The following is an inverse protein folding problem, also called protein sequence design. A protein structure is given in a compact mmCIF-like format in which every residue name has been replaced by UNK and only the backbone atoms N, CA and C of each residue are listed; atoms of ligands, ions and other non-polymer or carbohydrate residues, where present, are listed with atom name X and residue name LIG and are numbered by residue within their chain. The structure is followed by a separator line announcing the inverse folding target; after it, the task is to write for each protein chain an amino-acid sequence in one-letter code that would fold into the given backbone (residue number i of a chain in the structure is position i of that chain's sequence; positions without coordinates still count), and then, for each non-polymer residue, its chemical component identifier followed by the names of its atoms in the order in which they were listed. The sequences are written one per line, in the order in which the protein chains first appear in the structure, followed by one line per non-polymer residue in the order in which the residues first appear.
data_IF_842174066428
#
_entry.id   IF_842174066428
#
_cell.length_a   1.000
_cell.length_b   1.000
_cell.length_c   1.000
_cell.angle_alpha   90.00
_cell.angle_beta   90.00
_cell.angle_gamma   90.00
#
_symmetry.space_group_name_H-M   'P 1'
#
loop_
_entity.id
_entity.type
_entity.pdbx_description
1 polymer ?
#
# COMPACT_ATOMS: atom_id res chain seq x y z
N UNK A 1 -10.87 -26.33 4.97
CA UNK A 1 -10.95 -25.06 5.96
C UNK A 1 -10.55 -26.04 7.32
N UNK A 2 -11.58 -26.10 8.03
CA UNK A 2 -11.31 -26.43 9.44
C UNK A 2 -9.85 -27.33 10.16
N UNK A 3 -9.50 -28.11 9.45
CA UNK A 3 -8.43 -28.68 10.13
C UNK A 3 -7.16 -27.81 9.41
N UNK A 4 -6.73 -26.82 8.68
CA UNK A 4 -6.14 -25.86 8.78
C UNK A 4 -6.04 -24.72 8.96
N UNK A 5 -7.08 -24.27 9.60
CA UNK A 5 -7.41 -23.07 10.92
C UNK A 5 -7.12 -23.91 12.26
N UNK A 6 -7.46 -25.50 12.60
CA UNK A 6 -6.58 -26.25 13.89
C UNK A 6 -5.45 -25.97 13.49
N UNK A 7 -4.53 -26.11 12.81
CA UNK A 7 -2.93 -25.98 12.30
C UNK A 7 -2.62 -25.12 12.34
N UNK A 8 -3.39 -24.04 11.71
CA UNK A 8 -3.14 -22.62 12.75
C UNK A 8 -2.90 -22.16 13.92
N UNK A 9 -3.98 -22.71 14.78
CA UNK A 9 -3.83 -22.35 16.19
C UNK A 9 -3.04 -23.12 16.91
N UNK A 10 -3.02 -24.61 16.98
CA UNK A 10 -2.09 -25.40 17.26
C UNK A 10 -0.98 -24.93 16.88
N UNK A 11 0.11 -24.75 15.90
CA UNK A 11 1.25 -23.93 15.51
C UNK A 11 1.55 -22.54 16.48
N UNK A 12 0.41 -21.63 16.86
CA UNK A 12 0.43 -20.45 17.29
C UNK A 12 0.72 -21.01 19.35
N UNK A 13 0.00 -21.82 19.22
CA UNK A 13 0.28 -22.29 20.99
C UNK A 13 1.15 -22.80 21.36
N UNK A 14 1.66 -23.96 20.41
CA UNK A 14 2.96 -24.58 20.28
C UNK A 14 4.10 -24.08 20.52
N UNK A 15 4.52 -22.51 19.82
CA UNK A 15 5.56 -21.85 19.64
C UNK A 15 5.08 -20.69 21.12
N UNK A 16 4.04 -20.38 21.46
CA UNK A 16 3.52 -19.87 22.66
C UNK A 16 4.72 -20.53 23.90
N UNK A 17 4.17 -21.81 24.12
CA UNK A 17 3.96 -22.11 24.96
C UNK A 17 6.08 -23.30 25.06
N UNK A 18 6.55 -22.54 23.48
CA UNK A 18 7.97 -23.42 23.92
C UNK A 18 9.18 -22.61 24.73
N UNK A 19 10.08 -23.46 25.51
CA UNK A 19 10.78 -22.78 25.55
C UNK A 19 11.82 -21.78 25.19
N UNK A 20 11.88 -22.30 23.98
CA UNK A 20 12.73 -21.85 22.60
C UNK A 20 11.62 -21.73 21.78
N UNK A 21 11.69 -20.36 21.48
CA UNK A 21 10.48 -20.14 20.41
C UNK A 21 11.10 -19.89 18.99
N UNK A 22 12.37 -19.79 18.89
CA UNK A 22 12.88 -19.77 18.24
C UNK A 22 13.19 -21.24 16.98
N UNK A 23 13.92 -22.24 17.94
CA UNK A 23 13.74 -23.68 17.90
C UNK A 23 12.88 -24.72 17.35
N UNK A 24 11.33 -23.80 18.04
CA UNK A 24 10.10 -24.50 17.23
C UNK A 24 9.81 -24.03 16.53
N UNK A 25 9.78 -22.65 16.43
CA UNK A 25 9.06 -22.41 14.96
C UNK A 25 10.38 -22.99 13.97
N UNK A 26 11.78 -22.83 13.69
CA UNK A 26 12.71 -23.65 13.08
C UNK A 26 11.76 -25.15 12.00
N UNK A 27 12.06 -25.73 13.69
CA UNK A 27 11.05 -27.38 13.28
C UNK A 27 9.88 -26.87 12.85
N UNK A 28 8.97 -26.52 12.84
CA UNK A 28 7.36 -26.15 12.24
C UNK A 28 7.36 -26.15 10.84
N UNK A 29 8.57 -24.87 10.56
CA UNK A 29 8.89 -24.67 8.85
C UNK A 29 9.65 -25.75 8.34
N UNK A 30 10.96 -26.49 8.65
CA UNK A 30 11.20 -27.81 8.25
C UNK A 30 10.02 -28.70 7.79
N UNK A 31 9.19 -29.26 9.26
CA UNK A 31 8.34 -29.89 8.63
C UNK A 31 6.80 -29.66 7.60
N UNK A 32 7.20 -28.61 7.11
CA UNK A 32 5.91 -27.81 6.36
C UNK A 32 7.09 -27.05 4.75
N UNK A 33 8.26 -27.49 4.98
CA UNK A 33 8.98 -26.75 3.79
C UNK A 33 8.63 -27.75 2.28
N UNK A 34 8.29 -29.02 2.51
CA UNK A 34 7.59 -29.49 1.54
C UNK A 34 5.68 -28.75 0.47
N UNK A 35 5.74 -27.87 1.15
CA UNK A 35 4.72 -27.78 0.83
C UNK A 35 4.43 -26.10 -0.04
N UNK A 36 3.18 -26.41 -0.87
CA UNK A 36 3.20 -25.17 -1.84
C UNK A 36 2.92 -23.56 -0.92
N UNK A 37 2.96 -22.44 -1.26
CA UNK A 37 2.85 -21.40 -0.29
C UNK A 37 1.05 -21.16 -1.47
N UNK A 38 0.51 -20.85 0.19
CA UNK A 38 -1.10 -20.58 -0.62
C UNK A 38 -1.60 -19.84 0.47
N UNK A 39 -2.80 -19.51 -0.12
CA UNK A 39 -4.16 -18.71 0.62
C UNK A 39 -5.39 -19.68 0.88
N UNK A 40 -5.79 -20.25 1.89
CA UNK A 40 -7.51 -21.08 1.56
C UNK A 40 -8.19 -20.22 2.23
N UNK A 41 -9.08 -19.63 1.34
CA UNK A 41 -10.42 -19.04 1.72
C UNK A 41 -11.31 -19.34 2.77
N UNK A 42 -11.14 -19.79 3.72
CA UNK A 42 -12.27 -20.30 4.40
C UNK A 42 -13.82 -19.79 4.75
N UNK A 43 -14.46 -20.59 4.32
CA UNK A 43 -16.07 -20.55 4.38
C UNK A 43 -16.14 -19.62 5.80
N UNK A 44 -16.85 -18.43 5.28
CA UNK A 44 -17.25 -17.99 6.23
C UNK A 44 -16.34 -17.41 7.36
N UNK A 45 -15.15 -17.66 7.15
CA UNK A 45 -13.95 -17.56 8.13
C UNK A 45 -12.55 -16.55 7.95
N UNK A 46 -11.60 -17.47 8.08
CA UNK A 46 -10.43 -16.47 7.77
C UNK A 46 -9.34 -16.68 6.41
N UNK A 47 -8.32 -15.72 5.95
CA UNK A 47 -7.42 -16.44 4.99
C UNK A 47 -6.52 -17.14 5.91
N UNK A 48 -6.33 -18.43 5.36
CA UNK A 48 -5.36 -19.82 6.23
C UNK A 48 -4.24 -19.76 5.05
N UNK A 49 -3.07 -18.91 5.58
CA UNK A 49 -1.79 -18.63 5.00
C UNK A 49 -1.05 -20.11 5.19
N UNK A 50 -0.53 -20.45 3.97
CA UNK A 50 0.86 -21.74 4.24
C UNK A 50 1.93 -21.14 3.42
N UNK A 51 2.76 -21.74 4.46
CA UNK A 51 3.96 -20.72 3.75
C UNK A 51 4.74 -19.53 2.68
N UNK A 52 4.11 -18.70 3.20
CA UNK A 52 4.20 -16.95 2.72
C UNK A 52 5.91 -16.85 2.91
N UNK A 53 6.43 -16.35 2.11
CA UNK A 53 7.52 -15.95 2.16
C UNK A 53 7.98 -14.89 3.18
N UNK A 54 7.10 -13.93 2.97
CA UNK A 54 7.52 -12.67 3.84
C UNK A 54 5.23 -11.86 4.15
N UNK A 55 5.16 -12.00 5.46
CA UNK A 55 3.94 -11.10 5.75
C UNK A 55 4.94 -9.26 6.39
N UNK A 56 4.30 -8.55 5.60
CA UNK A 56 5.05 -6.70 6.14
C UNK A 56 3.66 -6.01 6.54
N UNK A 57 3.90 -5.08 7.11
CA UNK A 57 3.29 -3.63 7.25
C UNK A 57 3.06 -2.85 6.02
N UNK A 58 2.31 -2.12 5.72
CA UNK A 58 2.74 -0.96 5.06
C UNK A 58 4.04 -0.04 4.61
N UNK A 59 4.94 -0.26 5.81
CA UNK A 59 6.27 0.14 6.23
C UNK A 59 7.30 -0.53 5.58
N UNK A 60 6.71 -1.74 5.40
CA UNK A 60 7.85 -2.61 5.28
C UNK A 60 8.53 -3.62 6.33
N UNK A 61 7.42 -3.40 7.45
CA UNK A 61 8.46 -3.58 8.41
C UNK A 61 7.84 -5.50 8.45
N UNK A 62 8.54 -6.31 9.07
CA UNK A 62 8.05 -7.95 9.22
C UNK A 62 7.49 -8.31 10.04
N UNK A 63 6.25 -8.82 9.76
CA UNK A 63 5.14 -9.19 10.90
C UNK A 63 5.91 -10.61 11.38
N UNK A 64 5.22 -10.98 12.37
CA UNK A 64 6.20 -12.38 12.95
C UNK A 64 5.10 -13.54 12.23
N UNK A 65 5.62 -14.49 11.33
CA UNK A 65 4.90 -15.28 10.42
C UNK A 65 4.97 -16.81 11.25
N UNK A 66 4.03 -17.64 10.99
CA UNK A 66 4.17 -19.07 11.02
C UNK A 66 4.01 -19.66 10.01
N UNK A 67 4.49 -21.23 9.63
CA UNK A 67 4.40 -21.85 8.47
C UNK A 67 2.76 -22.00 7.77
N UNK A 68 2.21 -21.72 9.20
CA UNK A 68 0.34 -21.93 8.71
C UNK A 68 0.15 -20.75 9.79
N UNK A 69 -1.08 -19.76 9.02
CA UNK A 69 -0.83 -18.56 10.00
C UNK A 69 -2.92 -18.52 9.53
N UNK A 70 -3.66 -17.67 10.17
CA UNK A 70 -4.68 -17.34 10.10
C UNK A 70 -5.10 -15.62 10.47
N UNK A 71 -4.88 -15.52 8.89
CA UNK A 71 -5.38 -13.45 8.67
C UNK A 71 -6.57 -13.25 8.94
N UNK A 72 -6.96 -12.28 9.50
CA UNK A 72 -8.21 -11.58 9.52
C UNK A 72 -8.87 -11.07 8.12
N UNK A 73 -10.59 -11.77 8.26
CA UNK A 73 -11.12 -11.48 6.96
C UNK A 73 -12.25 -10.61 7.34
N UNK A 74 -12.75 -10.56 8.63
CA UNK A 74 -14.24 -9.91 8.83
C UNK A 74 -14.34 -8.50 9.22
N UNK A 75 -12.93 -8.06 9.45
CA UNK A 75 -12.34 -6.62 10.33
C UNK A 75 -12.75 -6.31 11.50
N UNK A 76 -13.17 -7.57 12.19
CA UNK A 76 -13.80 -7.37 13.25
C UNK A 76 -12.33 -7.94 14.59
N UNK A 77 -11.44 -8.61 14.30
CA UNK A 77 -10.42 -9.17 15.17
C UNK A 77 -9.79 -7.88 15.60
N UNK A 78 -9.42 -8.78 17.31
CA UNK A 78 -8.92 -7.68 18.15
C UNK A 78 -7.37 -7.83 17.87
N UNK A 79 -6.93 -8.70 17.08
CA UNK A 79 -5.66 -8.77 17.12
C UNK A 79 -4.83 -8.78 15.73
N UNK A 80 -5.72 -8.08 14.95
CA UNK A 80 -4.93 -7.50 13.56
C UNK A 80 -3.47 -7.85 13.03
N UNK A 81 -3.07 -8.16 12.18
CA UNK A 81 -4.26 -8.45 10.72
C UNK A 81 -4.36 -10.07 11.62
N UNK A 82 -4.08 -10.79 12.29
CA UNK A 82 -4.00 -12.14 12.71
C UNK A 82 -5.94 -12.26 13.28
N UNK A 83 -6.67 -13.30 12.33
CA UNK A 83 -7.67 -14.11 13.38
C UNK A 83 -7.59 -14.57 15.06
N UNK A 84 -8.84 -13.66 15.54
CA UNK A 84 -8.86 -14.01 16.85
C UNK A 84 -10.26 -14.70 17.29
N UNK A 85 -10.88 -15.56 15.89
CA UNK A 85 -12.11 -16.09 15.78
C UNK A 85 -13.28 -15.02 15.65
N UNK A 86 -12.99 -14.52 15.94
CA UNK A 86 -14.41 -13.69 16.49
C UNK A 86 -15.45 -13.51 15.26
N UNK A 87 -14.84 -13.49 13.80
CA UNK A 87 -15.70 -13.93 12.58
C UNK A 87 -17.07 -14.79 12.92
N UNK A 88 -16.68 -15.57 13.84
CA UNK A 88 -17.98 -16.85 14.16
C UNK A 88 -19.04 -16.33 15.02
N UNK A 89 -18.91 -14.75 15.59
CA UNK A 89 -19.99 -14.37 16.44
C UNK A 89 -20.40 -12.74 16.25
N UNK A 90 -19.42 -12.26 14.98
CA UNK A 90 -20.06 -10.88 14.77
C UNK A 90 -20.60 -10.90 13.34
N UNK A 91 -21.49 -11.91 12.96
CA UNK A 91 -22.06 -11.95 11.51
C UNK A 91 -21.53 -12.07 10.42
N UNK A 92 -20.39 -12.00 10.42
CA UNK A 92 -19.77 -12.28 9.09
C UNK A 92 -19.98 -13.22 8.23
N UNK A 93 -20.02 -12.96 7.32
CA UNK A 93 -20.64 -13.78 5.90
C UNK A 93 -19.25 -13.58 4.48
N UNK A 94 -18.92 -14.97 3.86
CA UNK A 94 -17.44 -14.70 3.06
C UNK A 94 -18.56 -14.59 1.82
N UNK A 95 -19.71 -14.54 1.76
CA UNK A 95 -20.66 -14.53 0.68
C UNK A 95 -20.57 -13.40 -0.84
N UNK A 96 -20.37 -13.37 -2.03
CA UNK A 96 -20.05 -12.35 -2.53
C UNK A 96 -21.69 -11.73 -2.83
N UNK A 97 -21.47 -10.19 -2.79
CA UNK A 97 -22.89 -9.94 -2.63
C UNK A 97 -23.18 -9.54 -4.13
N UNK A 98 -24.95 -10.31 -4.35
CA UNK A 98 -25.63 -10.82 -5.71
C UNK A 98 -25.90 -9.26 -6.62
N UNK A 99 -25.92 -7.90 -5.88
CA UNK A 99 -26.11 -6.62 -6.35
C UNK A 99 -24.48 -5.92 -6.90
N UNK A 100 -23.23 -6.69 -6.58
CA UNK A 100 -21.94 -6.40 -6.72
C UNK A 100 -21.54 -5.41 -8.19
N UNK A 101 -20.88 -4.86 -8.07
CA UNK A 101 -20.19 -4.21 -9.65
C UNK A 101 -19.93 -5.50 -10.18
N UNK A 102 -20.57 -5.63 -11.26
CA UNK A 102 -19.71 -7.28 -12.34
C UNK A 102 -18.36 -7.38 -12.80
N UNK A 103 -18.02 -8.56 -12.31
CA UNK A 103 -16.48 -8.56 -12.70
C UNK A 103 -16.02 -9.11 -14.02
N UNK A 104 -16.65 -7.67 -14.97
CA UNK A 104 -16.46 -7.49 -16.35
C UNK A 104 -15.11 -6.17 -16.61
N UNK A 105 -14.41 -6.62 -17.58
CA UNK A 105 -12.99 -6.33 -18.46
C UNK A 105 -13.74 -4.88 -19.16
N UNK A 106 -13.29 -3.46 -18.91
CA UNK A 106 -13.79 -3.00 -19.82
C UNK A 106 -12.83 -2.51 -20.58
N UNK A 107 -12.78 -2.28 -21.58
CA UNK A 107 -12.03 -1.88 -22.24
C UNK A 107 -11.84 -0.09 -23.26
N UNK A 108 -10.43 0.13 -23.37
CA UNK A 108 -10.32 1.68 -24.02
C UNK A 108 -9.08 1.85 -24.44
N UNK A 109 -9.69 2.34 -26.26
CA UNK A 109 -8.87 1.82 -26.86
C UNK A 109 -8.45 3.58 -27.23
N UNK A 110 -7.12 3.35 -27.50
CA UNK A 110 -5.87 4.03 -28.08
C UNK A 110 -5.21 4.42 -28.86
N UNK A 111 -4.49 5.34 -29.39
CA UNK A 111 -3.46 5.09 -30.62
C UNK A 111 -2.11 4.00 -30.80
N UNK A 112 -1.52 4.23 -29.59
CA UNK A 112 -0.96 3.10 -29.54
C UNK A 112 -1.20 1.97 -28.60
N UNK A 113 -2.19 1.82 -27.61
CA UNK A 113 -2.55 0.82 -26.53
C UNK A 113 -4.01 1.05 -26.33
N UNK A 114 -3.91 -0.35 -26.19
CA UNK A 114 -5.60 -0.47 -25.16
C UNK A 114 -5.21 -0.77 -24.07
N UNK A 115 -6.07 0.18 -23.28
CA UNK A 115 -5.43 0.06 -21.59
C UNK A 115 -7.63 -1.16 -21.28
N UNK A 116 -7.45 -2.02 -20.55
CA UNK A 116 -8.47 -2.79 -19.62
C UNK A 116 -8.33 -2.40 -18.52
N UNK A 117 -9.98 -2.55 -18.02
CA UNK A 117 -10.00 -2.07 -16.34
C UNK A 117 -11.22 -2.92 -15.84
N UNK A 118 -10.62 -3.65 -14.79
CA UNK A 118 -11.83 -4.40 -13.82
C UNK A 118 -12.35 -3.73 -12.44
N UNK A 119 -13.41 -3.25 -12.80
CA UNK A 119 -13.65 -2.40 -11.25
C UNK A 119 -13.83 -3.78 -10.48
N UNK A 120 -14.46 -4.74 -10.73
CA UNK A 120 -15.08 -5.66 -9.91
C UNK A 120 -14.06 -6.20 -8.55
N UNK A 121 -12.80 -6.24 -8.94
CA UNK A 121 -11.26 -6.03 -8.47
C UNK A 121 -10.51 -4.88 -8.14
N UNK A 122 -11.30 -3.96 -8.27
CA UNK A 122 -10.15 -2.49 -8.29
C UNK A 122 -10.40 -2.65 -6.74
N UNK A 123 -9.02 -2.13 -5.84
CA UNK A 123 -9.14 -1.72 -4.56
C UNK A 123 -8.91 -0.17 -4.27
N UNK A 124 -9.14 0.80 -5.29
CA UNK A 124 -9.49 2.21 -5.43
C UNK A 124 -7.96 2.82 -4.50
N UNK A 125 -7.18 2.39 -4.67
CA UNK A 125 -5.15 2.36 -4.56
C UNK A 125 -5.70 3.80 -4.73
N UNK A 126 -5.74 4.43 -5.32
CA UNK A 126 -5.68 5.96 -6.29
C UNK A 126 -4.28 5.66 -7.40
N UNK A 127 -3.20 4.53 -7.26
CA UNK A 127 -2.07 4.41 -8.04
C UNK A 127 -2.04 4.99 -9.64
N UNK A 128 -3.12 4.67 -10.09
CA UNK A 128 -3.53 5.07 -11.46
C UNK A 128 -3.50 6.03 -11.87
N UNK A 129 -4.56 6.81 -10.99
CA UNK A 129 -5.17 8.58 -11.24
C UNK A 129 -3.93 9.58 -10.69
N UNK A 130 -3.73 8.77 -9.57
CA UNK A 130 -2.21 9.84 -8.85
C UNK A 130 -1.27 9.87 -10.05
N UNK A 131 -0.51 8.87 -10.62
CA UNK A 131 0.55 8.96 -11.06
C UNK A 131 0.30 9.41 -12.71
N UNK A 132 -0.96 9.32 -13.35
CA UNK A 132 -1.34 9.66 -14.75
C UNK A 132 -2.60 10.16 -14.54
N UNK A 133 -2.78 11.13 -13.84
CA UNK A 133 -4.40 11.66 -14.37
C UNK A 133 -4.60 12.04 -15.48
N UNK A 134 -3.90 12.46 -16.73
CA UNK A 134 -3.49 12.50 -17.95
C UNK A 134 -4.82 11.57 -19.01
N UNK A 135 -4.43 9.92 -17.97
CA UNK A 135 -5.05 9.16 -18.68
C UNK A 135 -5.59 8.31 -17.97
N UNK A 136 -5.75 8.58 -16.59
CA UNK A 136 -6.82 7.85 -15.78
C UNK A 136 -7.79 9.31 -14.93
N UNK A 137 -8.94 8.97 -15.08
CA UNK A 137 -9.99 10.23 -14.06
C UNK A 137 -10.72 9.66 -13.67
N UNK A 138 -10.12 10.52 -11.85
CA UNK A 138 -11.42 10.08 -10.81
C UNK A 138 -12.88 10.67 -11.04
N UNK A 139 -13.33 10.14 -11.00
CA UNK A 139 -15.02 10.42 -10.98
C UNK A 139 -15.55 11.64 -12.45
N UNK A 140 -14.43 10.94 -13.38
CA UNK A 140 -15.20 11.24 -14.86
C UNK A 140 -15.01 10.04 -14.98
N UNK A 141 -16.06 10.14 -16.65
CA UNK A 141 -16.61 8.86 -17.73
C UNK A 141 -15.81 9.62 -19.00
N UNK A 142 -15.01 9.00 -19.87
CA UNK A 142 -14.41 7.67 -19.68
C UNK A 142 -13.77 7.81 -18.42
N UNK A 143 -13.66 6.59 -17.53
CA UNK A 143 -12.71 6.45 -16.41
C UNK A 143 -11.02 6.40 -17.47
N UNK A 144 -10.78 5.99 -18.39
CA UNK A 144 -9.47 5.88 -19.27
C UNK A 144 -9.21 6.73 -20.60
N UNK A 145 -8.54 7.47 -20.51
CA UNK A 145 -8.04 7.88 -22.32
C UNK A 145 -6.82 7.46 -22.51
N UNK A 146 -6.84 6.37 -23.09
CA UNK A 146 -5.33 6.17 -23.46
C UNK A 146 -3.96 7.05 -24.26
N UNK A 147 -5.11 8.14 -25.18
CA UNK A 147 -4.09 8.85 -26.13
C UNK A 147 -3.78 9.97 -24.87
N UNK A 148 -3.75 9.84 -23.95
CA UNK A 148 -3.76 11.18 -23.00
C UNK A 148 -2.49 11.13 -22.22
N UNK A 149 -1.60 10.03 -22.61
CA UNK A 149 -0.36 9.99 -22.21
C UNK A 149 0.50 9.15 -23.17
N UNK A 150 1.92 9.16 -22.94
CA UNK A 150 3.36 8.21 -23.41
C UNK A 150 2.52 7.11 -22.86
N UNK A 151 3.28 5.96 -24.13
CA UNK A 151 3.31 4.59 -23.91
C UNK A 151 3.71 4.30 -22.58
N UNK A 152 5.04 4.47 -22.15
CA UNK A 152 6.23 4.34 -21.05
C UNK A 152 5.90 4.75 -19.71
N UNK A 153 4.81 5.77 -19.61
CA UNK A 153 3.97 6.30 -18.26
C UNK A 153 2.70 5.45 -18.00
N UNK A 154 2.36 5.05 -19.60
CA UNK A 154 0.62 4.17 -19.35
C UNK A 154 1.38 2.82 -18.81
N UNK A 155 2.52 2.47 -19.27
CA UNK A 155 3.01 0.84 -18.94
C UNK A 155 3.52 1.16 -17.36
N UNK A 156 4.48 2.00 -16.87
CA UNK A 156 4.62 2.37 -15.46
C UNK A 156 3.23 2.36 -14.56
N UNK A 157 2.16 3.16 -14.68
CA UNK A 157 1.10 3.06 -14.02
C UNK A 157 0.31 1.81 -13.90
N UNK A 158 -0.47 1.25 -15.14
CA UNK A 158 -0.65 -0.27 -15.00
C UNK A 158 0.18 -1.13 -14.36
N UNK A 159 1.22 -1.18 -14.35
CA UNK A 159 1.95 -2.02 -13.68
C UNK A 159 2.05 -1.48 -11.86
N UNK A 160 1.89 -0.53 -11.61
CA UNK A 160 1.73 -0.08 -10.17
C UNK A 160 0.51 -0.61 -9.66
N UNK A 161 -0.57 -0.84 -10.36
CA UNK A 161 -2.17 -1.46 -10.30
C UNK A 161 -1.56 -2.73 -9.37
N UNK A 162 -1.91 -2.48 -7.92
CA UNK A 162 -1.15 -3.65 -7.00
C UNK A 162 -2.64 -4.64 -6.36
N UNK A 163 -4.23 -4.29 -6.90
CA UNK A 163 -4.98 -5.09 -7.19
C UNK A 163 -4.63 -6.05 -8.65
N UNK A 164 -4.19 -6.47 -9.71
CA UNK A 164 -4.26 -6.41 -10.82
C UNK A 164 -5.27 -6.40 -11.76
N UNK A 165 -5.81 -5.65 -11.34
CA UNK A 165 -7.14 -4.67 -12.31
C UNK A 165 -7.08 -4.28 -13.35
N UNK A 166 -5.62 -3.54 -14.02
CA UNK A 166 -5.69 -3.15 -14.97
C UNK A 166 -4.57 -4.21 -15.81
N UNK A 167 -4.29 -3.95 -17.13
CA UNK A 167 -3.62 -4.58 -18.13
C UNK A 167 -3.70 -3.55 -19.36
N UNK A 168 -3.19 -3.74 -19.71
CA UNK A 168 -2.66 -2.91 -21.23
C UNK A 168 -2.52 -3.95 -22.82
N UNK A 169 -2.97 -3.77 -23.67
CA UNK A 169 -2.70 -4.35 -25.33
C UNK A 169 -1.55 -3.44 -26.10
N UNK A 170 -0.60 -3.94 -26.57
CA UNK A 170 -0.40 -3.13 -27.58
C UNK A 170 -0.16 -4.16 -29.16
N UNK A 171 -0.74 -3.61 -30.09
CA UNK A 171 -0.55 -4.17 -31.57
C UNK A 171 -2.03 -5.26 -30.92
N UNK A 172 -2.94 -5.61 -30.79
CA UNK A 172 -3.77 -6.25 -30.11
C UNK A 172 -3.47 -7.38 -29.35
N UNK A 173 -2.45 -7.27 -28.95
CA UNK A 173 -1.45 -8.15 -28.12
C UNK A 173 -1.48 -8.06 -26.58
N UNK A 174 -2.24 -8.18 -25.52
CA UNK A 174 -2.56 -8.28 -24.37
C UNK A 174 -1.15 -8.71 -23.17
N UNK A 175 -0.56 -7.75 -22.60
CA UNK A 175 0.81 -7.65 -22.24
C UNK A 175 0.85 -7.85 -21.10
N UNK A 176 -0.14 -8.95 -20.27
CA UNK A 176 -0.08 -9.50 -19.36
C UNK A 176 1.07 -10.30 -18.51
N UNK A 177 1.75 -11.30 -19.18
CA UNK A 177 2.85 -11.24 -18.63
C UNK A 177 4.20 -10.30 -18.38
N UNK A 178 4.36 -9.17 -18.91
CA UNK A 178 5.17 -8.00 -18.95
C UNK A 178 4.51 -7.26 -17.65
N UNK A 179 2.75 -7.28 -17.11
CA UNK A 179 2.46 -7.00 -16.02
C UNK A 179 2.61 -7.31 -14.34
N UNK A 180 2.73 -8.68 -15.13
CA UNK A 180 3.10 -9.43 -13.77
C UNK A 180 4.59 -9.79 -13.78
N UNK A 181 4.73 -9.76 -12.65
CA UNK A 181 6.04 -10.01 -11.91
C UNK A 181 6.60 -11.14 -11.95
N UNK A 182 7.27 -12.07 -12.71
CA UNK A 182 7.63 -13.21 -12.85
C UNK A 182 8.80 -13.53 -11.97
N UNK A 183 8.43 -14.59 -10.81
CA UNK A 183 9.98 -14.86 -9.77
C UNK A 183 9.96 -13.82 -8.40
N UNK A 184 8.65 -13.40 -7.92
CA UNK A 184 8.88 -12.77 -6.80
C UNK A 184 8.42 -14.21 -5.94
N UNK A 185 8.60 -14.05 -4.74
CA UNK A 185 8.58 -14.70 -3.78
C UNK A 185 7.33 -14.28 -3.19
N UNK A 186 6.53 -15.51 -2.76
CA UNK A 186 4.74 -15.26 -2.26
C UNK A 186 4.79 -14.54 -0.88
N UNK A 187 4.34 -13.33 -1.27
CA UNK A 187 4.28 -12.24 -0.15
C UNK A 187 2.68 -11.60 0.32
N UNK A 188 2.68 -11.22 1.73
CA UNK A 188 1.45 -10.27 1.81
C UNK A 188 1.72 -8.88 2.73
N UNK A 189 1.93 -8.00 2.00
CA UNK A 189 1.89 -6.65 2.78
C UNK A 189 0.41 -6.54 3.04
N UNK A 190 0.40 -6.05 4.67
CA UNK A 190 -0.74 -5.44 5.62
C UNK A 190 -1.29 -4.52 4.72
N UNK A 191 -1.86 -3.69 4.20
CA UNK A 191 -2.33 -2.26 3.87
C UNK A 191 -2.57 -1.79 5.12
N UNK A 192 -2.46 -0.02 5.42
CA UNK A 192 -2.84 0.70 6.17
C UNK A 192 -4.46 0.89 6.07
N UNK A 193 -5.35 0.40 6.98
CA UNK A 193 -6.82 0.98 6.39
C UNK A 193 -7.19 0.25 5.17
N UNK A 194 -6.30 -0.44 4.62
CA UNK A 194 -6.79 -1.11 2.84
C UNK A 194 -6.96 -2.77 3.05
N UNK A 195 -6.93 -2.92 2.09
CA UNK A 195 -6.42 -4.70 1.61
C UNK A 195 -5.43 -5.09 2.41
N UNK A 196 -5.21 -7.06 2.01
CA UNK A 196 -3.48 -7.61 2.08
C UNK A 196 -3.72 -7.55 0.45
N UNK A 197 -2.38 -6.50 0.14
CA UNK A 197 -1.87 -7.13 -1.05
C UNK A 197 -0.96 -8.06 -1.51
N UNK A 198 -1.06 -9.08 -2.10
CA UNK A 198 -0.48 -10.38 -2.32
C UNK A 198 0.21 -10.17 -3.40
N UNK A 199 1.38 -10.86 -3.66
CA UNK A 199 2.38 -10.97 -4.63
C UNK A 199 3.02 -12.41 -4.69
N UNK A 200 3.65 -12.55 -5.84
CA UNK A 200 4.56 -13.43 -6.05
C UNK A 200 3.54 -14.92 -6.72
N UNK A 201 2.56 -15.39 -6.30
CA UNK A 201 1.20 -16.09 -7.48
C UNK A 201 1.20 -16.94 -6.05
N UNK A 202 0.93 -16.89 -4.80
CA UNK A 202 0.30 -18.41 -4.34
C UNK A 202 -0.94 -18.73 -4.78
N UNK A 203 -0.85 -19.75 -4.52
CA UNK A 203 -1.80 -20.83 -4.87
C UNK A 203 -3.20 -20.20 -3.60
N UNK A 204 -4.28 -19.55 -4.38
CA UNK A 204 -5.52 -19.12 -3.94
C UNK A 204 -6.60 -20.37 -4.19
N UNK A 205 -7.29 -20.54 -3.01
CA UNK A 205 -8.05 -21.84 -2.95
C UNK A 205 -9.61 -21.01 -2.46
N UNK A 206 -10.64 -21.48 -2.34
CA UNK A 206 -11.70 -22.08 -1.35
C UNK A 206 -11.66 -22.56 -0.42
N UNK A 207 -12.76 -22.66 0.20
CA UNK A 207 -12.96 -23.45 1.71
C UNK A 207 -12.75 -24.93 1.05
N UNK A 208 -13.54 -25.15 0.28
CA UNK A 208 -13.11 -26.69 -0.26
C UNK A 208 -11.59 -27.32 -0.32
N UNK A 209 -10.94 -26.37 -0.91
CA UNK A 209 -9.13 -26.53 -1.62
C UNK A 209 -9.47 -26.50 -2.98
N UNK A 210 -10.51 -26.15 -3.72
CA UNK A 210 -10.56 -25.67 -5.35
C UNK A 210 -9.89 -24.26 -5.62
N UNK A 211 -9.43 -24.39 -6.84
CA UNK A 211 -8.61 -22.85 -7.19
C UNK A 211 -9.64 -22.19 -6.88
N UNK A 212 -9.55 -20.67 -6.56
CA UNK A 212 -10.66 -19.34 -6.31
C UNK A 212 -10.66 -18.82 -7.68
N UNK A 213 -12.02 -19.16 -8.20
CA UNK A 213 -12.38 -18.18 -9.43
C UNK A 213 -11.78 -16.80 -9.38
N UNK A 214 -10.92 -16.53 -11.05
CA UNK A 214 -10.23 -14.91 -10.71
C UNK A 214 -11.03 -14.25 -11.78
N UNK A 215 -11.22 -13.46 -12.26
CA UNK A 215 -11.84 -12.84 -13.09
C UNK A 215 -10.93 -12.56 -14.45
N UNK A 216 -11.69 -12.64 -15.93
CA UNK A 216 -11.14 -12.41 -16.86
C UNK A 216 -10.44 -11.23 -16.61
N UNK A 217 -8.78 -11.63 -17.11
CA UNK A 217 -7.46 -11.04 -17.40
C UNK A 217 -7.40 -10.39 -16.28
N UNK A 218 -7.80 -10.88 -14.79
CA UNK A 218 -7.05 -10.69 -13.46
C UNK A 218 -5.76 -10.79 -13.70
N UNK A 219 -4.44 -10.66 -12.74
CA UNK A 219 -3.34 -11.24 -12.51
C UNK A 219 -3.61 -12.44 -11.80
N UNK A 220 -2.83 -13.03 -12.16
CA UNK A 220 -2.46 -13.96 -11.86
C UNK A 220 -1.15 -14.28 -10.56
N UNK A 221 -0.48 -12.88 -10.93
CA UNK A 221 1.14 -12.97 -9.90
C UNK A 221 0.82 -12.31 -8.61
N UNK A 222 -0.64 -11.57 -8.80
CA UNK A 222 -0.82 -10.60 -7.88
C UNK A 222 -2.49 -10.05 -7.46
N UNK A 223 -2.85 -9.73 -6.36
CA UNK A 223 -4.44 -8.87 -5.95
C UNK A 223 -4.29 -8.83 -4.69
N UNK A 224 -5.31 -8.10 -4.71
CA UNK A 224 -5.85 -7.27 -3.21
C UNK A 224 -6.87 -8.21 -2.37
N UNK A 225 -6.79 -8.95 -1.33
CA UNK A 225 -7.75 -9.78 -0.48
C UNK A 225 -8.33 -8.47 0.33
N UNK A 226 -9.92 -8.94 0.60
CA UNK A 226 -10.58 -7.71 1.56
C UNK A 226 -10.18 -8.25 3.04
N UNK A 227 -9.69 -7.08 3.59
CA UNK A 227 -9.10 -7.46 5.38
C UNK A 227 -10.93 -6.77 5.67
N UNK A 228 -11.27 -5.44 5.33
CA UNK A 228 -12.45 -4.85 6.07
C UNK A 228 -13.93 -5.76 6.93
N UNK A 229 -13.92 -6.84 5.62
CA UNK A 229 -15.10 -7.63 5.86
C UNK A 229 -16.30 -7.21 4.85
N UNK A 230 -16.60 -5.92 4.57
CA UNK A 230 -17.31 -5.54 3.56
C UNK A 230 -16.83 -5.37 2.53
N UNK A 231 -16.23 -5.94 1.50
CA UNK A 231 -16.11 -6.21 0.11
C UNK A 231 -17.16 -7.00 -0.39
N UNK A 232 -17.48 -6.16 -1.58
CA UNK A 232 -18.83 -7.14 -2.19
C UNK A 232 -18.82 -7.89 -3.06
N UNK A 233 -17.16 -8.19 -3.60
CA UNK A 233 -16.36 -9.22 -4.43
C UNK A 233 -15.51 -10.18 -3.60
N UNK A 234 -16.07 -10.55 -2.53
CA UNK A 234 -14.96 -11.26 -1.30
C UNK A 234 -14.69 -12.86 -2.40
N UNK A 235 -14.03 -12.99 -2.29
CA UNK A 235 -12.67 -12.85 -1.42
C UNK A 235 -11.91 -11.32 -1.57
N UNK A 236 -12.02 -11.23 -2.80
CA UNK A 236 -11.03 -9.89 -3.45
C UNK A 236 -11.76 -8.14 -3.08
N UNK A 237 -10.93 -7.55 -3.12
CA UNK A 237 -11.24 -6.12 -2.20
C UNK A 237 -11.99 -5.25 -3.59
N UNK A 238 -13.09 -4.72 -3.08
CA UNK A 238 -13.76 -4.14 -4.29
C UNK A 238 -13.77 -2.46 -3.79
N UNK A 239 -12.76 -2.04 -3.06
CA UNK A 239 -12.84 -0.73 -2.19
C UNK A 239 -13.63 -0.08 -1.14
N UNK A 240 -14.27 -1.25 -0.66
CA UNK A 240 -15.41 -0.89 0.05
C UNK A 240 -14.98 -0.03 1.48
N UNK A 241 -13.54 -0.77 1.55
CA UNK A 241 -13.03 0.16 2.99
C UNK A 241 -13.16 1.72 3.20
N UNK A 242 -12.70 2.44 2.17
CA UNK A 242 -13.00 3.62 2.03
C UNK A 242 -14.67 4.14 2.17
N UNK A 243 -15.75 3.84 1.67
CA UNK A 243 -17.25 3.80 2.48
C UNK A 243 -17.29 3.55 3.57
N UNK A 244 -17.00 2.13 4.26
CA UNK A 244 -17.14 2.34 5.70
C UNK A 244 -15.94 3.09 6.73
N UNK A 245 -15.42 4.12 6.07
CA UNK A 245 -14.11 4.27 6.77
C UNK A 245 -13.48 3.17 7.81
N UNK A 246 -12.69 2.52 6.89
CA UNK A 246 -12.28 1.25 7.70
C UNK A 246 -11.00 1.70 8.59
N UNK A 247 -10.88 1.71 10.01
CA UNK A 247 -9.58 1.98 10.49
C UNK A 247 -9.32 0.86 11.39
N UNK A 248 -7.57 0.31 10.54
CA UNK A 248 -6.91 -0.33 11.63
C UNK A 248 -6.43 0.30 12.11
N UNK A 249 -6.99 -0.15 13.85
CA UNK A 249 -5.53 0.05 15.01
C UNK A 249 -4.24 0.19 14.63
N UNK A 250 -3.48 1.04 14.38
CA UNK A 250 -2.29 0.87 14.26
C UNK A 250 -1.61 0.33 15.26
N UNK A 251 -0.47 -1.05 15.20
CA UNK A 251 -0.05 -1.45 16.47
C UNK A 251 0.36 0.32 17.29
N UNK A 252 0.43 -0.13 18.62
CA UNK A 252 0.29 0.95 19.60
C UNK A 252 1.48 1.31 19.61
N UNK A 253 2.62 0.77 18.74
CA UNK A 253 4.32 0.85 18.44
C UNK A 253 4.44 1.30 16.45
N UNK A 254 3.51 1.56 15.97
CA UNK A 254 3.72 2.06 14.94
C UNK A 254 4.56 3.44 14.87
N UNK A 255 5.72 3.88 14.75
CA UNK A 255 6.06 5.20 14.79
C UNK A 255 5.45 6.12 13.47
N UNK A 256 5.07 6.86 13.82
CA UNK A 256 4.46 8.04 13.20
C UNK A 256 5.87 8.92 12.46
N UNK A 257 5.16 9.03 10.93
CA UNK A 257 6.43 9.48 10.28
C UNK A 257 7.43 10.34 10.71
N UNK A 258 6.47 11.13 11.72
CA UNK A 258 8.18 12.08 12.54
C UNK A 258 8.64 11.63 13.22
N UNK A 259 8.64 10.47 14.29
CA UNK A 259 9.53 9.56 14.88
C UNK A 259 9.93 8.91 13.89
N UNK A 260 9.31 7.94 12.81
CA UNK A 260 10.48 7.43 12.07
C UNK A 260 11.56 8.48 11.36
N UNK A 261 11.32 9.58 10.89
CA UNK A 261 12.73 10.38 10.55
C UNK A 261 12.64 10.91 11.54
N UNK A 262 13.24 10.18 12.60
CA UNK A 262 14.06 10.71 13.68
C UNK A 262 13.67 12.15 14.50
N UNK A 263 12.29 12.58 14.36
CA UNK A 263 11.65 13.51 14.75
C UNK A 263 12.48 14.73 14.79
N UNK A 264 11.75 15.76 15.84
CA UNK A 264 12.34 17.42 15.36
C UNK A 264 13.71 17.33 15.14
N UNK A 265 14.82 16.94 16.10
CA UNK A 265 16.33 17.43 15.83
C UNK A 265 16.60 16.91 13.85
N UNK A 266 15.99 15.81 13.59
CA UNK A 266 16.49 15.08 12.32
C UNK A 266 15.81 16.44 10.92
N UNK A 267 14.32 16.44 11.39
CA UNK A 267 14.05 17.62 10.27
C UNK A 267 14.32 19.12 10.89
N UNK A 268 15.12 19.45 11.67
CA UNK A 268 15.59 20.53 12.10
C UNK A 268 17.40 20.40 11.56
N UNK A 269 17.74 19.34 11.04
CA UNK A 269 19.61 19.32 10.28
C UNK A 269 18.90 19.36 9.10
N UNK A 270 17.95 18.44 8.70
CA UNK A 270 17.65 18.61 7.18
C UNK A 270 17.59 20.59 6.86
N UNK A 271 16.30 20.35 7.31
CA UNK A 271 16.42 22.72 6.93
C UNK A 271 17.39 22.81 7.20
N UNK A 272 18.13 23.45 7.86
CA UNK A 272 19.18 23.84 8.32
C UNK A 272 19.97 23.39 7.03
N UNK A 273 20.13 22.12 6.98
CA UNK A 273 21.23 21.59 5.63
C UNK A 273 20.57 22.01 4.03
N UNK A 274 19.65 22.11 4.31
CA UNK A 274 18.58 22.49 2.69
C UNK A 274 18.67 24.43 2.41
N UNK A 275 18.35 24.98 3.47
CA UNK A 275 18.19 26.38 3.47
C UNK A 275 20.17 26.90 3.80
N UNK A 276 20.38 26.32 4.34
CA UNK A 276 22.23 27.26 4.40
C UNK A 276 23.35 26.40 3.43
N UNK A 277 22.58 25.52 2.87
CA UNK A 277 23.76 24.91 1.60
C UNK A 277 23.12 24.61 0.45
N UNK A 278 22.13 23.83 0.07
CA UNK A 278 21.27 24.08 -1.01
C UNK A 278 20.66 24.94 -2.17
N UNK A 279 20.02 25.66 -1.10
CA UNK A 279 19.32 26.95 -1.67
C UNK A 279 20.07 27.86 -2.03
N UNK A 280 21.32 28.28 -1.53
CA UNK A 280 21.91 29.21 -1.89
C UNK A 280 23.06 29.19 -2.96
N UNK A 281 23.44 27.12 -3.28
CA UNK A 281 24.11 26.87 -4.32
C UNK A 281 22.93 26.83 -5.71
N UNK A 282 22.22 27.15 -5.89
CA UNK A 282 21.21 26.45 -6.39
C UNK A 282 20.44 28.11 -7.12
N UNK A 283 21.23 28.29 -8.22
CA UNK A 283 20.53 30.17 -8.69
C UNK A 283 18.86 30.09 -9.06
N UNK A 284 18.24 29.10 -9.40
CA UNK A 284 16.64 29.47 -9.16
C UNK A 284 15.79 29.57 -7.96
N UNK A 285 16.54 28.96 -7.07
CA UNK A 285 16.13 29.24 -5.06
C UNK A 285 16.40 29.92 -4.50
N UNK A 286 18.50 30.56 -4.75
CA UNK A 286 18.25 31.57 -4.12
C UNK A 286 17.92 32.76 -3.98
N UNK A 287 17.26 33.45 -5.15
CA UNK A 287 16.42 34.55 -5.15
C UNK A 287 15.41 34.76 -4.21
N UNK A 288 14.54 33.66 -4.16
CA UNK A 288 13.18 33.14 -3.38
C UNK A 288 13.72 33.37 -1.71
N UNK A 289 14.83 33.34 -0.98
CA UNK A 289 15.62 33.14 0.17
C UNK A 289 15.98 34.11 0.43
N UNK A 290 16.84 35.16 -0.16
CA UNK A 290 17.06 36.55 0.11
C UNK A 290 16.91 37.45 1.27
N UNK A 291 15.30 37.03 1.66
CA UNK A 291 14.34 37.71 2.62
C UNK A 291 14.23 37.21 3.68
N UNK A 292 14.52 35.30 3.73
CA UNK A 292 13.91 34.99 4.35
C UNK A 292 14.68 35.29 5.80
N UNK A 293 13.75 34.94 6.81
CA UNK A 293 14.05 35.38 8.52
C UNK A 293 14.84 34.11 8.65
N UNK A 294 15.96 34.48 9.90
CA UNK A 294 16.90 33.23 10.28
C UNK A 294 16.28 32.47 10.91
N UNK A 295 15.42 32.26 11.16
CA UNK A 295 14.16 31.19 12.18
C UNK A 295 13.02 30.48 11.36
N UNK A 296 13.52 30.81 9.78
CA UNK A 296 13.03 30.27 8.66
C UNK A 296 13.25 28.61 8.52
N UNK A 297 14.61 27.89 8.71
CA UNK A 297 14.43 26.40 8.83
C UNK A 297 13.95 25.72 9.96
N UNK A 298 13.65 26.36 11.44
CA UNK A 298 13.11 26.34 12.38
C UNK A 298 11.80 26.03 12.47
N UNK A 299 11.13 27.07 11.79
CA UNK A 299 9.41 26.88 11.41
C UNK A 299 9.17 25.52 10.47
N UNK A 300 10.62 25.38 9.40
CA UNK A 300 9.70 24.81 7.97
C UNK A 300 10.03 23.49 8.93
N UNK A 301 10.77 22.72 9.62
CA UNK A 301 11.05 21.48 10.58
C UNK A 301 9.91 21.23 11.55
N UNK A 302 9.46 22.51 12.23
CA UNK A 302 8.24 22.15 12.72
C UNK A 302 6.79 21.96 12.24
N UNK A 303 6.27 22.57 11.23
CA UNK A 303 5.56 22.11 10.22
C UNK A 303 5.71 21.48 9.59
N UNK A 304 6.61 20.60 8.96
CA UNK A 304 6.91 19.15 8.78
C UNK A 304 6.87 18.31 9.67
N UNK A 305 7.33 18.96 10.81
CA UNK A 305 7.21 17.45 12.48
C UNK A 305 5.57 17.53 12.41
N UNK A 306 4.83 18.49 12.17
CA UNK A 306 2.97 18.69 12.47
C UNK A 306 2.79 17.63 11.62
N UNK A 307 2.86 18.26 10.01
CA UNK A 307 1.97 17.24 9.07
C UNK A 307 3.00 15.58 8.99
N UNK A 308 3.68 15.40 9.49
CA UNK A 308 4.12 14.08 9.88
C UNK A 308 3.72 13.22 11.17
N UNK A 309 3.27 14.11 11.55
CA UNK A 309 2.34 13.49 12.76
C UNK A 309 3.00 13.56 13.68
N UNK A 310 3.97 14.56 14.14
CA UNK A 310 3.99 14.82 15.12
C UNK A 310 3.44 16.02 16.15
N UNK A 311 4.07 16.57 17.41
CA UNK A 311 3.26 17.40 18.64
C UNK A 311 3.07 18.71 17.36
N UNK A 312 2.00 19.35 17.75
CA UNK A 312 1.39 20.79 16.87
C UNK A 312 2.46 21.73 17.03
N UNK A 313 3.61 21.92 17.30
CA UNK A 313 4.24 22.85 17.66
C UNK A 313 4.11 23.81 16.81
N UNK A 314 3.99 23.98 15.43
CA UNK A 314 4.08 24.69 14.17
C UNK A 314 2.62 25.51 14.62
N UNK A 315 1.47 24.97 15.07
CA UNK A 315 0.45 25.74 14.77
C UNK A 315 0.39 26.56 16.45
N UNK A 316 0.49 25.99 17.83
CA UNK A 316 1.03 26.31 18.81
C UNK A 316 1.69 27.68 18.92
N UNK A 317 2.66 27.74 17.79
CA UNK A 317 3.79 28.73 17.73
C UNK A 317 3.99 30.05 17.04
N UNK A 318 3.89 29.36 15.80
CA UNK A 318 3.21 30.15 14.99
C UNK A 318 2.40 30.33 14.06
N UNK A 319 1.16 29.80 14.20
CA UNK A 319 -0.26 30.46 14.13
C UNK A 319 -1.11 29.39 12.80
N UNK A 320 -0.37 28.39 12.84
CA UNK A 320 -0.94 27.42 12.11
C UNK A 320 -0.94 27.82 10.61
N UNK A 321 -1.68 26.42 9.70
CA UNK A 321 -1.69 26.25 8.27
C UNK A 321 -1.82 26.95 7.79
N UNK A 322 -3.27 28.03 8.36
CA UNK A 322 -3.65 29.57 7.49
C UNK A 322 -2.36 30.36 7.10
N UNK A 323 -1.65 30.65 8.41
CA UNK A 323 -1.14 31.61 8.07
C UNK A 323 -0.06 31.15 7.05
N UNK A 324 0.46 29.90 7.55
CA UNK A 324 1.36 29.00 6.10
C UNK A 324 1.46 29.65 5.27
N UNK A 325 0.16 29.21 4.69
CA UNK A 325 -0.48 29.46 3.50
C UNK A 325 -0.55 31.18 3.12
N UNK A 326 -0.88 32.05 3.71
CA UNK A 326 -0.95 33.47 3.87
C UNK A 326 0.37 34.23 3.79
N UNK A 327 1.96 33.43 4.35
CA UNK A 327 3.03 33.70 3.82
C UNK A 327 3.58 33.71 2.58
N UNK A 328 2.81 32.42 1.94
CA UNK A 328 3.27 32.35 0.45
C UNK A 328 2.43 32.73 -0.39
N UNK A 329 1.27 33.56 -0.49
CA UNK A 329 0.65 33.80 -1.60
C UNK A 329 0.99 35.54 -1.74
N UNK A 330 1.43 35.06 -3.32
CA UNK A 330 1.76 36.12 -4.15
C UNK A 330 2.90 36.22 -4.31
N UNK A 331 4.00 34.90 -3.88
CA UNK A 331 5.81 34.34 -4.09
C UNK A 331 5.57 34.33 -5.92
N UNK A 332 4.32 33.62 -6.07
CA UNK A 332 4.73 33.83 -7.99
C UNK A 332 5.77 32.03 -8.05
N UNK A 333 5.76 31.21 -7.41
CA UNK A 333 6.91 30.40 -7.32
C UNK A 333 6.40 29.90 -9.82
N UNK A 334 7.73 29.56 -9.42
CA UNK A 334 7.30 28.83 -11.43
C UNK A 334 7.48 27.56 -11.16
N UNK A 335 7.12 26.99 -12.44
CA UNK A 335 7.44 25.25 -12.40
C UNK A 335 8.71 24.54 -11.90
N UNK A 336 9.80 25.46 -12.93
CA UNK A 336 11.17 25.26 -12.75
C UNK A 336 11.92 25.43 -11.25
N UNK A 337 11.39 26.56 -10.45
CA UNK A 337 11.76 26.48 -8.98
C UNK A 337 10.40 25.43 -8.20
N UNK A 338 9.82 24.95 -8.43
CA UNK A 338 8.97 24.23 -7.76
C UNK A 338 9.49 22.82 -8.02
N UNK A 339 10.32 22.11 -9.37
CA UNK A 339 10.96 21.31 -10.09
C UNK A 339 12.31 20.82 -8.88
N UNK A 340 12.93 22.54 -8.87
CA UNK A 340 14.46 22.24 -8.19
C UNK A 340 14.06 22.48 -6.85
N UNK A 341 13.20 22.40 -5.93
CA UNK A 341 13.10 22.69 -4.60
C UNK A 341 12.65 20.79 -3.87
N UNK A 342 12.24 19.95 -4.91
CA UNK A 342 11.86 19.21 -4.77
C UNK A 342 13.37 17.95 -5.57
N UNK A 343 13.64 17.63 -4.31
CA UNK A 343 15.56 16.71 -4.27
C UNK A 343 14.84 15.55 -5.72
N UNK A 344 15.75 15.48 -6.68
CA UNK A 344 15.68 14.08 -7.68
C UNK A 344 15.97 13.52 -7.01
N UNK A 345 15.91 12.17 -7.81
CA UNK A 345 16.95 10.86 -6.99
C UNK A 345 18.25 11.08 -7.80
N UNK A 346 19.29 11.62 -7.09
CA UNK A 346 20.55 12.02 -6.94
C UNK A 346 21.74 11.94 -6.00
N UNK A 347 23.08 11.99 -5.91
CA UNK A 347 23.91 11.87 -4.96
C UNK A 347 23.53 12.39 -2.85
N UNK A 348 22.63 13.26 -3.44
CA UNK A 348 22.57 14.04 -2.28
C UNK A 348 21.42 13.55 -1.42
N UNK A 349 20.48 12.75 -1.95
CA UNK A 349 20.15 12.00 -0.88
C UNK A 349 20.98 10.87 -0.06
N UNK A 350 21.61 10.55 -0.25
CA UNK A 350 23.03 9.45 0.08
C UNK A 350 23.12 10.34 1.20
N UNK A 351 23.40 11.56 1.47
CA UNK A 351 24.33 12.46 2.19
C UNK A 351 23.24 12.25 3.18
N UNK A 352 22.26 12.68 3.06
CA UNK A 352 21.29 12.96 4.10
C UNK A 352 20.46 11.96 4.51
N UNK A 353 20.95 10.61 4.04
CA UNK A 353 20.21 8.68 4.84
C UNK A 353 18.81 9.35 4.80
N UNK A 354 17.86 9.59 3.67
CA UNK A 354 16.89 9.79 3.84
C UNK A 354 15.94 9.20 2.55
N UNK A 355 17.04 8.09 2.05
CA UNK A 355 16.47 6.80 0.34
C UNK A 355 15.39 6.29 1.77
N UNK A 356 15.09 6.35 2.25
CA UNK A 356 14.02 4.95 3.43
C UNK A 356 12.60 6.14 3.25
N UNK A 357 12.36 7.47 3.21
CA UNK A 357 11.65 8.13 3.73
C UNK A 357 10.44 8.89 2.21
N UNK A 358 11.39 8.93 0.89
CA UNK A 358 9.76 9.02 -0.01
C UNK A 358 10.20 8.51 -0.97
N UNK A 359 10.10 7.08 -0.99
CA UNK A 359 9.84 6.07 -1.87
C UNK A 359 8.71 5.37 -1.51
#
# INVERSE_FOLDING_TARGET
SELVEATAALQHLAIQLAGDKAARLAELRELQAGLPAGIQVATDGPYLVTNAAAVTNHLGGELAMRPTMALCRCGGSGSKPWCDGRHATNGFSGAKDPQRVPDRRDSYDGVQTTIFDNRGICQHSGFCTDRLSTVFHAGSEPFVTPSGGRLDAIIRAVRACPSGALSYAIDDREAREQVDQTGRAPAIEVSRDGPYRITGGPMLTDGEGNPEPRAAGASAEHCALCWCGHSQNKPFCSGMHYYINFADPAPAEEPTLFEWAGGLPALLRMTEIFYGKYVPEDPLLAPLCETMSPDHPERVAAWLGEVFGGPANYSQTYGGYSRMISQHVGKSLTEAQRQAAVPGPGPQLDALRLRSVVL
#
